data_IF_673365659962
#
_entry.id   IF_673365659962
#
_cell.length_a   1.000
_cell.length_b   1.000
_cell.length_c   1.000
_cell.angle_alpha   90.00
_cell.angle_beta   90.00
_cell.angle_gamma   90.00
#
_symmetry.space_group_name_H-M   'P 1'
#
loop_
_entity.id
_entity.type
_entity.pdbx_description
1 polymer ?
#
# COMPACT_ATOMS: atom_id res chain seq x y z
N UNK A 1 24.41 14.06 -17.30
CA UNK A 1 23.23 12.88 -17.03
C UNK A 1 23.22 12.09 -17.98
N UNK A 2 23.47 10.68 -18.14
CA UNK A 2 23.87 9.67 -19.17
C UNK A 2 22.52 10.03 -19.77
N UNK A 3 22.43 9.02 -20.91
CA UNK A 3 20.90 9.25 -21.91
C UNK A 3 20.25 7.60 -21.31
N UNK A 4 21.28 6.72 -20.41
CA UNK A 4 20.79 5.72 -19.93
C UNK A 4 20.08 6.17 -18.63
N UNK A 5 20.57 6.87 -17.98
CA UNK A 5 19.70 7.28 -16.42
C UNK A 5 18.58 8.34 -16.97
N UNK A 6 18.35 9.21 -17.92
CA UNK A 6 17.49 9.95 -18.41
C UNK A 6 16.33 8.68 -18.78
N UNK A 7 16.61 7.56 -19.60
CA UNK A 7 15.47 6.65 -20.10
C UNK A 7 15.35 5.62 -18.97
N UNK A 8 16.01 5.37 -17.56
CA UNK A 8 16.20 4.64 -16.53
C UNK A 8 14.85 5.53 -15.74
N UNK A 9 14.91 6.55 -15.85
CA UNK A 9 14.21 7.79 -15.07
C UNK A 9 12.75 7.66 -15.11
N UNK A 10 12.51 7.58 -16.57
CA UNK A 10 11.24 7.78 -17.33
C UNK A 10 10.38 5.95 -17.11
N UNK A 11 11.00 5.29 -17.30
CA UNK A 11 10.66 3.98 -16.72
C UNK A 11 10.07 3.59 -15.37
N UNK A 12 10.76 4.27 -14.43
CA UNK A 12 10.22 4.21 -13.15
C UNK A 12 8.81 5.13 -12.89
N UNK A 13 9.04 6.67 -13.88
CA UNK A 13 7.81 7.56 -13.60
C UNK A 13 6.59 6.49 -14.11
N UNK A 14 6.85 5.76 -15.07
CA UNK A 14 5.76 5.15 -15.87
C UNK A 14 5.14 4.12 -14.98
N UNK A 15 6.07 3.36 -14.64
CA UNK A 15 5.73 2.15 -14.14
C UNK A 15 5.17 2.63 -11.81
N UNK A 16 5.81 3.27 -11.64
CA UNK A 16 5.00 3.86 -10.44
C UNK A 16 3.82 4.50 -10.54
N UNK A 17 3.37 5.24 -12.03
CA UNK A 17 1.96 5.58 -11.77
C UNK A 17 1.06 4.24 -12.03
N UNK A 18 1.94 3.10 -13.28
CA UNK A 18 0.75 2.24 -13.14
C UNK A 18 0.80 1.29 -11.83
N UNK A 19 2.00 1.03 -10.92
CA UNK A 19 1.34 0.49 -9.61
C UNK A 19 0.44 1.45 -8.76
N UNK A 20 0.48 2.53 -8.88
CA UNK A 20 -0.14 3.31 -7.82
C UNK A 20 -1.55 3.44 -8.48
N UNK A 21 -1.87 3.62 -9.80
CA UNK A 21 -3.20 3.28 -10.40
C UNK A 21 -4.15 1.70 -9.82
N UNK A 22 -3.20 0.99 -10.25
CA UNK A 22 -3.87 -1.09 -9.69
C UNK A 22 -4.03 -0.47 -8.05
N UNK A 23 -3.20 0.06 -7.57
CA UNK A 23 -3.16 0.00 -5.99
C UNK A 23 -4.47 0.74 -5.77
N UNK A 24 -4.84 1.82 -6.50
CA UNK A 24 -6.09 2.61 -5.53
C UNK A 24 -6.74 1.93 -6.60
N UNK A 25 -6.91 1.21 -7.28
CA UNK A 25 -8.29 -0.17 -7.79
C UNK A 25 -8.31 -1.26 -7.41
N UNK A 26 -7.14 -2.20 -6.38
CA UNK A 26 -7.27 -2.70 -5.28
C UNK A 26 -7.87 -1.94 -3.87
N UNK A 27 -7.87 -0.53 -3.49
CA UNK A 27 -8.24 -0.57 -2.44
C UNK A 27 -9.91 0.12 -2.55
N UNK A 28 -10.09 0.74 -3.41
CA UNK A 28 -11.74 1.03 -3.91
C UNK A 28 -12.25 -0.31 -4.31
N UNK A 29 -11.90 -1.52 -5.39
CA UNK A 29 -12.88 -2.42 -6.03
C UNK A 29 -12.20 -3.59 -5.89
N UNK A 30 -11.38 -4.20 -4.93
CA UNK A 30 -10.62 -5.30 -4.90
C UNK A 30 -11.08 -6.61 -5.35
N UNK A 31 -12.36 -7.16 -5.64
CA UNK A 31 -13.07 -7.97 -6.13
C UNK A 31 -13.64 -8.11 -7.52
N UNK A 32 -13.61 -6.68 -8.01
CA UNK A 32 -13.31 -6.44 -9.93
C UNK A 32 -11.86 -6.62 -10.30
N UNK A 33 -10.72 -6.31 -9.35
CA UNK A 33 -9.12 -6.19 -9.62
C UNK A 33 -8.90 -7.91 -9.16
N UNK A 34 -9.53 -8.44 -8.38
CA UNK A 34 -9.62 -10.04 -8.37
C UNK A 34 -10.02 -10.34 -9.43
N UNK A 35 -11.45 -10.80 -10.01
CA UNK A 35 -12.25 -11.13 -11.15
C UNK A 35 -11.19 -11.03 -12.78
N UNK A 36 -10.62 -9.31 -12.80
CA UNK A 36 -9.57 -9.08 -13.70
C UNK A 36 -8.57 -10.24 -13.76
N UNK A 37 -7.97 -10.34 -12.89
CA UNK A 37 -6.36 -11.35 -12.20
C UNK A 37 -6.40 -12.42 -11.95
N UNK A 38 -7.41 -12.80 -11.62
CA UNK A 38 -7.45 -14.03 -11.12
C UNK A 38 -8.58 -14.92 -11.57
N UNK A 39 -9.16 -14.46 -12.06
CA UNK A 39 -10.69 -14.78 -12.86
C UNK A 39 -11.72 -15.28 -11.78
N UNK A 40 -11.69 -14.57 -10.27
CA UNK A 40 -12.41 -15.33 -9.38
C UNK A 40 -12.28 -13.69 -8.42
N UNK A 41 -13.95 -13.17 -7.84
CA UNK A 41 -13.70 -12.48 -6.88
C UNK A 41 -13.02 -12.32 -5.93
N UNK A 42 -12.31 -11.11 -5.08
CA UNK A 42 -11.73 -11.51 -3.80
C UNK A 42 -13.21 -11.41 -2.80
N UNK A 43 -13.14 -12.27 -1.46
CA UNK A 43 -14.37 -12.18 -0.36
C UNK A 43 -13.52 -12.39 0.74
N UNK A 44 -14.15 -12.16 1.70
CA UNK A 44 -14.32 -12.50 3.16
C UNK A 44 -12.54 -11.58 3.35
N UNK A 45 -11.56 -12.80 3.98
CA UNK A 45 -10.36 -11.86 4.49
C UNK A 45 -9.75 -11.63 2.82
N UNK A 46 -9.84 -11.97 1.74
CA UNK A 46 -8.91 -11.58 0.63
C UNK A 46 -9.18 -10.29 0.34
N UNK A 47 -10.64 -9.63 0.68
CA UNK A 47 -10.92 -7.89 0.72
C UNK A 47 -10.07 -7.10 1.66
N UNK A 48 -9.54 -7.27 2.45
CA UNK A 48 -8.51 -6.48 3.54
C UNK A 48 -7.11 -6.54 3.12
N UNK A 49 -6.82 -7.61 2.83
CA UNK A 49 -5.62 -8.02 2.31
C UNK A 49 -5.28 -7.42 0.94
N UNK A 50 -6.09 -7.57 0.11
CA UNK A 50 -6.03 -6.51 -1.54
C UNK A 50 -5.70 -5.11 -0.52
N UNK A 51 -6.58 -4.64 0.20
CA UNK A 51 -6.99 -3.20 0.12
C UNK A 51 -5.08 -2.66 0.92
N UNK A 52 -4.70 -3.66 1.65
CA UNK A 52 -3.24 -3.70 2.71
C UNK A 52 -2.17 -3.76 1.22
N UNK A 53 -2.45 -4.70 0.63
CA UNK A 53 -1.43 -4.24 -1.15
C UNK A 53 -2.36 -3.47 -1.88
N UNK A 54 -2.89 -2.53 -1.83
CA UNK A 54 -3.01 -1.69 -2.73
C UNK A 54 -2.76 -0.43 -1.80
N UNK A 55 -2.86 -0.39 -1.08
CA UNK A 55 -1.64 0.70 -0.05
C UNK A 55 -0.51 0.45 0.11
N UNK A 56 0.07 -0.36 -0.32
CA UNK A 56 1.64 -0.71 -0.59
C UNK A 56 2.11 -0.49 -1.95
N UNK A 57 1.04 -0.66 -2.83
CA UNK A 57 1.60 -0.06 -4.30
C UNK A 57 1.95 1.09 -4.46
N UNK A 58 0.66 1.82 -4.14
CA UNK A 58 0.27 3.24 -4.23
C UNK A 58 1.60 3.56 -3.28
N UNK A 59 2.10 3.42 -2.08
CA UNK A 59 3.29 4.01 -1.55
C UNK A 59 4.55 3.34 -2.13
N UNK A 60 5.05 2.17 -2.85
CA UNK A 60 6.45 2.09 -4.01
C UNK A 60 5.94 3.33 -5.14
N UNK A 61 4.48 3.49 -5.60
CA UNK A 61 4.53 4.83 -6.82
C UNK A 61 4.94 6.02 -6.25
N UNK A 62 4.53 6.45 -4.99
CA UNK A 62 5.21 7.77 -4.08
C UNK A 62 6.25 7.57 -3.73
N UNK A 63 7.64 6.05 -3.34
CA UNK A 63 8.47 6.15 -3.26
C UNK A 63 9.81 6.51 -4.22
N UNK A 64 8.95 5.98 -5.54
CA UNK A 64 9.54 6.10 -6.82
C UNK A 64 9.63 7.38 -7.21
N UNK A 65 8.82 8.50 -6.78
CA UNK A 65 8.60 9.99 -7.53
C UNK A 65 9.65 10.63 -6.59
N UNK A 66 9.35 10.30 -5.11
CA UNK A 66 9.86 11.21 -4.10
C UNK A 66 11.09 10.96 -3.43
N UNK A 67 11.06 9.82 -2.28
CA UNK A 67 12.04 8.98 -1.95
C UNK A 67 11.43 8.05 -1.01
N UNK A 68 12.18 6.91 -1.00
CA UNK A 68 11.70 5.84 -0.26
C UNK A 68 11.14 6.13 1.00
N UNK A 69 11.59 7.20 1.72
CA UNK A 69 11.19 7.14 3.54
C UNK A 69 9.91 7.88 3.75
N UNK A 70 9.54 8.79 2.59
CA UNK A 70 8.12 9.55 2.32
C UNK A 70 7.01 8.22 1.79
N UNK A 71 7.57 7.35 0.72
CA UNK A 71 6.31 6.39 0.57
C UNK A 71 6.26 4.98 1.66
N UNK A 72 7.65 4.77 2.90
CA UNK A 72 7.19 3.88 3.70
C UNK A 72 6.52 4.44 4.90
N UNK A 73 7.03 5.83 5.33
CA UNK A 73 5.62 6.39 6.32
C UNK A 73 4.47 6.32 5.67
N UNK A 74 4.10 7.18 4.40
CA UNK A 74 2.45 6.90 4.02
C UNK A 74 2.17 5.58 4.28
N UNK A 75 2.89 4.26 3.67
CA UNK A 75 2.84 3.17 3.87
C UNK A 75 1.95 2.90 5.48
N UNK A 76 3.24 2.91 6.22
CA UNK A 76 2.94 2.74 7.42
C UNK A 76 1.46 3.29 8.26
N UNK A 77 1.36 4.51 7.82
CA UNK A 77 0.50 5.62 8.51
C UNK A 77 -0.74 4.77 8.00
N UNK A 78 -0.86 4.96 6.78
CA UNK A 78 -2.39 4.35 6.15
C UNK A 78 -2.60 2.92 6.54
N UNK A 79 -1.24 1.97 6.42
CA UNK A 79 -1.81 0.32 6.91
C UNK A 79 -2.06 0.70 8.45
N UNK A 80 -1.46 1.53 9.23
CA UNK A 80 -1.93 1.79 11.10
C UNK A 80 -3.33 2.03 10.71
N UNK A 81 -3.91 2.78 10.39
CA UNK A 81 -5.49 3.59 10.01
C UNK A 81 -6.55 2.42 9.80
N UNK A 82 -5.57 1.71 8.35
CA UNK A 82 -6.56 0.73 7.74
C UNK A 82 -6.70 -0.56 8.50
N UNK A 83 -5.52 -1.10 8.89
CA UNK A 83 -5.88 -2.66 9.79
C UNK A 83 -6.26 -2.23 11.30
N UNK A 84 -6.27 -0.83 11.83
CA UNK A 84 -7.52 -0.53 12.91
C UNK A 84 -8.79 -0.66 13.13
N UNK A 85 -9.02 0.09 11.74
CA UNK A 85 -10.58 0.21 11.28
C UNK A 85 -11.21 -1.31 10.82
N UNK A 86 -10.57 -1.80 10.23
CA UNK A 86 -10.63 -3.94 10.32
C UNK A 86 -10.86 -4.42 11.47
N UNK A 87 -9.91 -4.11 12.43
CA UNK A 87 -10.27 -4.50 13.46
C UNK A 87 -11.25 -4.26 14.35
N UNK A 88 -11.67 -3.02 14.50
CA UNK A 88 -12.43 -2.22 15.25
C UNK A 88 -13.85 -2.60 15.07
N UNK A 89 -14.25 -1.95 12.90
CA UNK A 89 -15.70 -2.48 13.30
C UNK A 89 -15.49 -3.15 11.58
N UNK A 90 -14.81 -3.94 11.04
CA UNK A 90 -14.67 -4.84 9.98
C UNK A 90 -14.96 -6.34 10.79
N UNK A 91 -14.91 -6.38 12.13
CA UNK A 91 -15.28 -8.01 12.40
C UNK A 91 -14.32 -9.04 12.55
N UNK A 92 -12.87 -8.54 11.84
CA UNK A 92 -11.61 -9.23 12.01
C UNK A 92 -10.96 -8.91 13.72
N UNK A 93 -10.59 -10.23 13.84
CA UNK A 93 -9.95 -10.21 15.56
C UNK A 93 -9.12 -11.51 15.34
N UNK A 94 -8.14 -11.19 14.66
CA UNK A 94 -7.12 -12.37 14.50
C UNK A 94 -5.78 -12.03 15.34
N UNK A 95 -5.13 -12.84 16.06
CA UNK A 95 -4.08 -12.65 17.16
C UNK A 95 -2.92 -11.73 16.54
N UNK A 96 -2.32 -11.80 15.30
CA UNK A 96 -1.56 -10.90 14.46
C UNK A 96 -2.43 -9.36 14.21
N UNK A 97 -3.22 -9.09 14.67
CA UNK A 97 -4.17 -7.35 14.10
C UNK A 97 -3.60 -6.53 15.11
N UNK A 98 -3.61 -6.77 16.29
CA UNK A 98 -3.89 -5.30 17.32
C UNK A 98 -2.22 -5.42 17.01
N UNK A 99 -0.83 -6.47 17.23
CA UNK A 99 0.49 -6.36 16.75
C UNK A 99 0.44 -5.81 16.10
N UNK A 100 0.36 -5.93 14.57
CA UNK A 100 0.39 -5.58 13.22
C UNK A 100 -0.25 -3.75 13.51
N UNK A 101 -0.89 -3.40 13.83
CA UNK A 101 -1.48 -2.09 13.94
C UNK A 101 -0.46 -1.11 15.16
N UNK A 102 0.00 -2.23 16.23
CA UNK A 102 1.27 -1.21 16.81
C UNK A 102 2.45 -1.36 15.98
N UNK A 103 2.88 -2.33 15.43
CA UNK A 103 4.23 -1.77 15.03
C UNK A 103 4.26 -0.78 13.92
N UNK A 104 3.07 -0.77 12.78
CA UNK A 104 3.29 0.24 12.33
C UNK A 104 2.78 1.83 12.50
N UNK A 105 2.21 1.78 14.00
CA UNK A 105 2.47 2.92 14.69
C UNK A 105 3.71 3.33 14.85
N UNK A 106 4.49 2.33 15.33
CA UNK A 106 5.45 3.01 15.83
C UNK A 106 6.54 3.30 14.97
N UNK A 107 6.66 2.50 13.60
CA UNK A 107 7.59 2.71 12.75
C UNK A 107 6.87 3.92 12.06
N UNK A 108 5.56 4.21 12.08
CA UNK A 108 5.22 6.21 11.99
C UNK A 108 5.67 6.84 11.96
N UNK A 109 5.73 6.93 13.77
CA UNK A 109 6.08 7.51 14.38
C UNK A 109 7.93 7.86 14.74
N UNK A 110 8.64 6.79 14.58
CA UNK A 110 9.61 7.01 14.42
C UNK A 110 10.07 7.68 13.02
N UNK A 111 9.81 7.55 11.95
CA UNK A 111 10.11 8.01 10.14
C UNK A 111 9.50 9.53 10.50
N UNK A 112 8.18 10.02 10.79
CA UNK A 112 8.02 10.91 11.26
C UNK A 112 8.61 12.06 11.97
N UNK A 113 9.74 11.69 13.15
CA UNK A 113 10.51 12.22 13.75
C UNK A 113 11.35 12.61 13.03
N UNK A 114 12.05 11.71 11.85
CA UNK A 114 13.15 11.78 11.23
C UNK A 114 13.19 12.54 10.00
N UNK A 115 11.69 12.38 9.33
CA UNK A 115 11.92 13.14 7.64
C UNK A 115 10.55 14.60 8.25
#
# INVERSE_FOLDING_TARGET
MGENEVRMIRVLDVAAFGEATTGLALVVAPSFVGKGLLGEALTGAAIPTARVAGIALIAVGIACWRNSAVGMLMYSTAVTFYIAYVGLWGGFSGILLWPAVALHALISILLSRDY
#
